data_IF_306780051889
#
_entry.id   IF_306780051889
#
_cell.length_a   1.000
_cell.length_b   1.000
_cell.length_c   1.000
_cell.angle_alpha   90.00
_cell.angle_beta   90.00
_cell.angle_gamma   90.00
#
_symmetry.space_group_name_H-M   'P 1'
#
loop_
_entity.id
_entity.type
_entity.pdbx_description
1 polymer ?
#
# COMPACT_ATOMS: atom_id res chain seq x y z
N UNK A 1 -7.54 -0.06 5.74
CA UNK A 1 -6.25 0.16 4.77
C UNK A 1 -6.02 -1.82 4.38
N UNK A 2 -5.75 -1.50 3.30
CA UNK A 2 -5.19 -3.00 2.69
C UNK A 2 -3.89 -2.83 2.16
N UNK A 3 -2.58 -3.77 2.59
CA UNK A 3 -1.72 -4.14 1.96
C UNK A 3 -1.35 -4.90 1.18
N UNK A 4 -1.34 -5.12 -0.01
CA UNK A 4 -1.10 -5.99 -0.65
C UNK A 4 0.32 -6.76 -0.89
N UNK A 5 0.35 -7.69 -1.15
CA UNK A 5 1.78 -8.48 -1.31
C UNK A 5 1.85 -8.99 -3.20
N UNK A 6 3.29 -8.28 -3.03
CA UNK A 6 3.90 -9.30 -4.47
C UNK A 6 2.96 -8.86 -5.92
N UNK A 7 1.62 -8.05 -5.82
CA UNK A 7 0.97 -8.01 -7.14
C UNK A 7 1.38 -6.56 -7.76
N UNK A 8 1.76 -6.92 -9.49
CA UNK A 8 2.22 -6.43 -10.12
C UNK A 8 0.91 -5.44 -11.28
N UNK A 9 1.21 -4.27 -11.73
CA UNK A 9 0.29 -3.48 -12.44
C UNK A 9 0.04 -3.96 -13.52
N UNK A 10 0.80 -4.88 -14.07
CA UNK A 10 0.83 -5.06 -15.43
C UNK A 10 -0.27 -6.20 -15.62
N UNK A 11 -0.22 -7.28 -14.34
CA UNK A 11 -1.20 -8.43 -14.59
C UNK A 11 -2.91 -7.77 -13.98
N UNK A 12 -3.15 -6.92 -14.11
CA UNK A 12 -4.35 -6.46 -13.36
C UNK A 12 -5.38 -5.86 -14.83
N UNK A 13 -6.68 -6.63 -14.48
CA UNK A 13 -7.68 -6.55 -15.95
C UNK A 13 -7.80 -4.75 -15.63
N UNK A 14 -8.20 -4.65 -14.36
CA UNK A 14 -8.25 -2.73 -13.97
C UNK A 14 -7.35 -1.86 -14.63
N UNK A 15 -6.21 -2.11 -15.37
CA UNK A 15 -5.10 -1.42 -15.51
C UNK A 15 -4.57 -1.91 -17.34
N UNK A 16 -5.76 -2.36 -17.76
CA UNK A 16 -5.92 -2.73 -19.23
C UNK A 16 -5.20 -4.11 -19.33
N UNK A 17 -4.81 -5.26 -18.80
CA UNK A 17 -4.47 -6.88 -18.99
C UNK A 17 -5.78 -7.54 -19.31
N UNK A 18 -5.04 -8.37 -20.18
CA UNK A 18 -6.24 -9.14 -21.29
C UNK A 18 -7.23 -10.07 -20.59
N UNK A 19 -6.64 -10.57 -19.43
CA UNK A 19 -7.28 -11.63 -18.76
C UNK A 19 -7.79 -10.95 -17.62
N UNK A 20 -9.09 -11.74 -17.39
CA UNK A 20 -10.06 -11.33 -15.85
C UNK A 20 -9.44 -11.57 -14.81
N UNK A 21 -8.06 -11.02 -14.31
CA UNK A 21 -7.65 -11.05 -12.87
C UNK A 21 -9.02 -10.87 -11.47
N UNK A 22 -9.13 -9.34 -12.27
CA UNK A 22 -10.26 -8.82 -11.18
C UNK A 22 -11.46 -8.22 -11.42
N UNK A 23 -11.99 -9.43 -12.08
CA UNK A 23 -13.33 -8.88 -12.53
C UNK A 23 -14.73 -8.16 -11.67
N UNK A 24 -14.44 -8.60 -9.98
CA UNK A 24 -15.38 -7.94 -9.12
C UNK A 24 -14.93 -6.54 -9.08
N UNK A 25 -13.87 -5.97 -9.08
CA UNK A 25 -13.22 -5.12 -8.58
C UNK A 25 -13.74 -3.94 -10.00
N UNK A 26 -13.75 -4.43 -11.08
CA UNK A 26 -13.38 -3.91 -12.34
C UNK A 26 -15.29 -3.15 -12.31
N UNK A 27 -16.27 -4.08 -11.92
CA UNK A 27 -17.64 -3.74 -11.58
C UNK A 27 -17.97 -2.93 -10.11
N UNK A 28 -16.91 -2.55 -9.78
CA UNK A 28 -17.21 -1.52 -8.35
C UNK A 28 -17.37 -0.41 -8.68
N UNK A 29 -18.63 0.38 -8.11
CA UNK A 29 -19.41 1.86 -8.95
C UNK A 29 -18.28 2.51 -7.75
N UNK A 30 -17.61 3.86 -8.31
CA UNK A 30 -16.78 4.65 -7.48
C UNK A 30 -15.66 4.03 -7.33
N UNK A 31 -14.87 2.82 -7.68
CA UNK A 31 -13.31 2.96 -7.87
C UNK A 31 -12.95 4.14 -8.64
N UNK A 32 -11.81 4.28 -7.59
CA UNK A 32 -10.35 4.99 -8.42
C UNK A 32 -9.58 4.27 -8.50
N UNK A 33 -9.21 4.22 -10.02
CA UNK A 33 -7.50 3.16 -10.09
C UNK A 33 -6.49 4.04 -10.73
N UNK A 34 -5.50 3.92 -10.00
CA UNK A 34 -3.98 4.54 -10.40
C UNK A 34 -3.11 4.13 -10.56
N UNK A 35 -3.14 3.81 -12.14
CA UNK A 35 -2.36 2.78 -12.98
C UNK A 35 -1.06 3.02 -13.11
N UNK A 36 -0.16 4.52 -12.45
CA UNK A 36 0.87 4.71 -12.59
C UNK A 36 1.70 4.89 -11.01
N UNK A 37 1.58 3.93 -10.36
CA UNK A 37 2.31 3.94 -9.21
C UNK A 37 3.13 2.89 -9.15
N UNK A 38 4.23 3.48 -8.71
CA UNK A 38 5.89 2.87 -8.47
C UNK A 38 5.30 2.87 -6.75
N UNK A 39 6.59 1.40 -6.26
CA UNK A 39 7.07 1.38 -5.43
C UNK A 39 8.20 1.35 -5.31
N UNK A 40 8.59 2.52 -3.99
CA UNK A 40 9.99 2.85 -3.81
C UNK A 40 11.07 1.79 -3.46
N UNK A 41 10.67 0.73 -3.00
CA UNK A 41 11.43 -0.56 -2.95
C UNK A 41 11.27 -2.24 -3.38
N UNK A 42 11.62 -2.73 -4.14
CA UNK A 42 11.52 -4.00 -3.90
C UNK A 42 11.21 -5.31 -3.20
N UNK A 43 11.77 -4.90 -1.39
CA UNK A 43 11.51 -6.15 -0.64
C UNK A 43 10.67 -5.78 0.51
N UNK A 44 9.69 -6.44 0.87
CA UNK A 44 8.61 -6.24 1.42
C UNK A 44 8.88 -6.17 2.50
N UNK A 45 10.35 -6.36 3.84
CA UNK A 45 10.61 -6.09 4.86
C UNK A 45 10.87 -4.76 5.14
N UNK A 46 11.59 -3.95 3.97
CA UNK A 46 11.79 -2.57 4.14
C UNK A 46 10.69 -1.63 3.56
N UNK A 47 9.69 -2.14 2.67
CA UNK A 47 8.65 -1.95 2.19
C UNK A 47 7.16 -0.79 2.72
N UNK A 48 7.28 -2.25 3.71
CA UNK A 48 5.97 -2.12 4.90
C UNK A 48 5.75 -0.61 5.93
N UNK A 49 6.97 -0.86 6.17
CA UNK A 49 7.17 0.00 7.20
C UNK A 49 7.46 1.55 6.70
N UNK A 50 7.96 1.86 5.30
CA UNK A 50 7.96 2.96 4.86
C UNK A 50 6.70 3.22 4.73
N UNK A 51 6.06 2.20 3.96
CA UNK A 51 4.69 2.81 3.28
C UNK A 51 4.18 3.50 4.56
N UNK A 52 3.79 3.14 5.22
CA UNK A 52 3.58 3.14 6.63
C UNK A 52 4.00 4.79 7.68
N UNK A 53 4.97 5.19 6.89
CA UNK A 53 5.75 6.27 7.77
C UNK A 53 6.25 6.71 6.64
N UNK A 54 6.59 8.24 7.33
CA UNK A 54 7.31 9.39 6.71
C UNK A 54 8.94 9.37 6.45
N UNK A 55 8.91 7.54 6.21
CA UNK A 55 10.87 7.42 5.97
C UNK A 55 10.89 7.34 4.19
N UNK A 56 11.76 7.76 3.98
CA UNK A 56 12.02 7.15 2.56
C UNK A 56 13.14 6.41 2.09
N UNK A 57 13.31 6.21 1.23
CA UNK A 57 14.64 5.47 0.89
C UNK A 57 16.19 5.55 1.60
N UNK A 58 16.65 7.36 1.29
CA UNK A 58 17.08 7.94 2.03
C UNK A 58 17.72 8.22 3.69
N UNK A 59 16.11 7.72 4.04
CA UNK A 59 16.47 8.10 5.77
C UNK A 59 16.45 7.11 6.65
N UNK A 60 16.46 5.57 5.91
CA UNK A 60 15.97 4.11 5.99
C UNK A 60 15.88 3.75 7.21
N UNK A 61 17.72 4.22 8.08
CA UNK A 61 17.57 3.88 9.59
C UNK A 61 17.24 4.71 10.47
N UNK A 62 16.36 5.24 10.41
CA UNK A 62 15.50 6.11 11.11
C UNK A 62 14.28 5.40 11.48
N UNK A 63 13.75 4.24 10.69
CA UNK A 63 12.39 3.66 10.89
C UNK A 63 12.27 2.85 12.11
N UNK A 64 13.04 2.60 12.99
CA UNK A 64 12.56 2.42 14.20
C UNK A 64 12.21 3.55 15.59
N UNK A 65 12.52 4.68 14.61
CA UNK A 65 12.12 5.73 15.70
C UNK A 65 11.39 6.95 15.18
N UNK A 66 10.82 6.27 13.78
CA UNK A 66 9.42 7.20 13.48
C UNK A 66 8.53 6.67 13.40
N UNK A 67 7.17 7.71 13.69
CA UNK A 67 6.11 6.78 13.91
C UNK A 67 5.06 6.69 13.00
N UNK A 68 4.34 5.51 12.63
CA UNK A 68 3.34 5.51 11.65
C UNK A 68 2.15 5.61 11.18
N UNK A 69 1.75 5.97 10.59
CA UNK A 69 0.58 6.40 10.40
C UNK A 69 -0.68 5.38 11.23
N UNK A 70 -0.76 4.13 11.33
CA UNK A 70 -1.26 3.55 12.73
C UNK A 70 -1.38 4.20 13.68
N UNK A 71 -0.13 4.49 14.36
CA UNK A 71 0.46 5.23 15.76
C UNK A 71 -0.27 6.79 15.57
N UNK A 72 -0.04 7.58 14.52
CA UNK A 72 -1.05 8.82 14.46
C UNK A 72 -2.04 8.81 14.19
N UNK A 73 -3.01 7.71 13.74
CA UNK A 73 -4.46 7.44 13.90
C UNK A 73 -4.55 7.74 15.01
N UNK A 74 -3.99 6.79 16.13
CA UNK A 74 -4.32 6.53 17.28
C UNK A 74 -4.51 7.59 18.35
N UNK A 75 -3.41 8.06 17.99
CA UNK A 75 -2.99 9.51 18.60
C UNK A 75 -4.15 10.92 18.21
N UNK A 76 -4.93 10.86 17.34
CA UNK A 76 -6.11 11.37 16.61
C UNK A 76 -7.42 10.97 17.27
N UNK A 77 -7.06 9.67 17.94
CA UNK A 77 -8.37 9.07 19.15
C UNK A 77 -9.06 7.79 18.29
N UNK A 78 -8.75 7.70 16.89
CA UNK A 78 -9.24 6.65 16.32
C UNK A 78 -8.62 4.98 16.86
N UNK A 79 -9.57 4.48 16.47
CA UNK A 79 -9.35 2.74 16.85
C UNK A 79 -8.91 2.78 16.08
N UNK A 80 -7.59 1.74 16.11
CA UNK A 80 -6.88 0.86 14.98
C UNK A 80 -6.82 -0.42 15.47
N UNK A 81 -6.93 -1.29 14.20
CA UNK A 81 -6.57 -2.75 14.62
C UNK A 81 -5.53 -3.47 13.33
N UNK A 82 -5.22 -4.51 13.26
CA UNK A 82 -4.18 -4.86 12.68
C UNK A 82 -4.16 -6.38 12.81
N UNK A 83 -4.54 -6.98 11.06
CA UNK A 83 -5.05 -8.11 11.12
C UNK A 83 -4.07 -8.76 9.92
N UNK A 84 -2.99 -9.59 10.15
CA UNK A 84 -2.41 -10.54 9.58
C UNK A 84 -2.46 -11.85 8.98
#
# INVERSE_FOLDING_TARGET
MVVGETSRALNWQLYGYERETNPLLVQQSGLVAFPKVLTESNTTHKSVPMLLSDVTACSYDSIYHRKGIITAFKEAGFRTAFFS
#
